data_IF_255212627528
#
_entry.id   IF_255212627528
#
_cell.length_a   1.000
_cell.length_b   1.000
_cell.length_c   1.000
_cell.angle_alpha   90.00
_cell.angle_beta   90.00
_cell.angle_gamma   90.00
#
_symmetry.space_group_name_H-M   'P 1'
#
loop_
_entity.id
_entity.type
_entity.pdbx_description
1 polymer ?
#
# COMPACT_ATOMS: atom_id res chain seq x y z
N UNK A 1 -22.30 44.52 23.87
CA UNK A 1 -21.34 44.95 22.57
C UNK A 1 -19.89 43.98 22.24
N UNK A 2 -19.47 44.10 23.40
CA UNK A 2 -18.15 43.35 23.37
C UNK A 2 -18.46 42.00 23.46
N UNK A 3 -19.19 41.20 24.30
CA UNK A 3 -19.77 39.79 24.27
C UNK A 3 -20.25 39.55 22.89
N UNK A 4 -21.06 40.04 21.97
CA UNK A 4 -21.35 39.81 20.58
C UNK A 4 -20.28 39.10 19.88
N UNK A 5 -19.24 40.50 19.72
CA UNK A 5 -18.04 40.59 19.28
C UNK A 5 -17.17 39.32 19.49
N UNK A 6 -16.69 38.79 20.57
CA UNK A 6 -16.27 38.07 21.39
C UNK A 6 -16.68 36.49 20.62
N UNK A 7 -18.31 36.24 20.54
CA UNK A 7 -19.29 35.32 20.39
C UNK A 7 -18.63 35.02 18.84
N UNK A 8 -18.48 35.86 17.86
CA UNK A 8 -18.43 36.00 16.53
C UNK A 8 -17.02 35.71 16.35
N UNK A 9 -16.16 35.91 17.02
CA UNK A 9 -14.62 35.61 16.86
C UNK A 9 -14.33 34.48 17.29
N UNK A 10 -14.91 33.64 18.20
CA UNK A 10 -14.66 32.37 19.12
C UNK A 10 -15.40 31.17 17.91
N UNK A 11 -16.41 31.59 17.29
CA UNK A 11 -17.33 30.40 16.24
C UNK A 11 -16.48 30.73 15.13
N UNK A 12 -16.09 32.22 14.36
CA UNK A 12 -14.90 32.24 13.32
C UNK A 12 -13.92 31.23 13.28
N UNK A 13 -13.12 31.02 15.08
CA UNK A 13 -11.96 30.43 15.07
C UNK A 13 -12.20 29.24 15.05
N UNK A 14 -13.57 28.64 15.39
CA UNK A 14 -13.76 27.26 15.89
C UNK A 14 -14.48 26.99 14.45
N UNK A 15 -15.01 27.21 13.28
CA UNK A 15 -15.29 27.33 12.31
C UNK A 15 -13.65 27.38 11.44
N UNK A 16 -12.85 28.11 11.55
CA UNK A 16 -11.40 27.75 10.59
C UNK A 16 -10.78 26.72 11.05
N UNK A 17 -10.81 26.18 12.28
CA UNK A 17 -10.51 24.54 12.86
C UNK A 17 -10.90 23.82 11.98
N UNK A 18 -12.36 23.72 12.08
CA UNK A 18 -13.34 22.68 11.48
C UNK A 18 -12.82 22.82 10.06
N UNK A 19 -12.59 24.00 9.71
CA UNK A 19 -12.04 23.93 8.27
C UNK A 19 -11.08 23.38 7.82
N UNK A 20 -9.91 23.39 8.35
CA UNK A 20 -8.47 22.94 8.60
C UNK A 20 -8.58 21.44 8.87
N UNK A 21 -9.74 20.84 9.78
CA UNK A 21 -9.63 19.26 10.44
C UNK A 21 -10.99 18.77 9.45
N UNK A 22 -11.28 19.21 8.46
CA UNK A 22 -12.44 18.83 7.38
C UNK A 22 -12.23 17.87 6.43
N UNK A 23 -10.66 18.27 5.90
CA UNK A 23 -10.22 18.13 4.50
C UNK A 23 -8.75 17.34 4.63
N UNK A 24 -8.11 17.27 5.57
CA UNK A 24 -7.12 16.53 5.80
C UNK A 24 -6.97 15.45 6.50
N UNK A 25 -8.34 14.53 6.46
CA UNK A 25 -8.42 13.04 6.92
C UNK A 25 -6.54 12.37 6.75
N UNK A 26 -6.06 12.70 7.57
CA UNK A 26 -4.62 11.98 7.97
C UNK A 26 -4.45 10.43 7.27
N UNK A 27 -4.43 10.78 5.97
CA UNK A 27 -3.23 10.23 5.38
C UNK A 27 -1.82 11.02 5.49
N UNK A 28 -0.66 10.80 6.33
CA UNK A 28 0.37 11.88 6.62
C UNK A 28 0.51 12.08 5.23
N UNK A 29 -0.17 13.19 4.41
CA UNK A 29 0.88 13.80 3.25
C UNK A 29 1.94 14.52 4.43
N UNK A 30 2.72 13.89 4.22
CA UNK A 30 4.24 14.46 4.38
C UNK A 30 4.63 15.18 3.19
N UNK A 31 5.09 16.84 3.21
CA UNK A 31 5.28 17.76 2.49
C UNK A 31 6.83 16.91 1.86
N UNK A 32 6.32 16.27 1.12
CA UNK A 32 7.43 15.15 0.30
C UNK A 32 7.32 16.32 -1.01
N UNK A 33 8.53 16.77 -1.17
CA UNK A 33 8.64 17.32 -2.82
C UNK A 33 8.41 15.77 -3.42
N UNK A 34 7.83 16.15 -4.38
CA UNK A 34 7.57 15.04 -5.16
C UNK A 34 8.45 14.06 -6.16
N UNK A 35 9.46 13.82 -5.03
CA UNK A 35 10.99 13.64 -5.18
C UNK A 35 11.04 12.35 -4.56
N UNK A 36 9.86 12.01 -3.64
CA UNK A 36 10.33 10.98 -2.47
C UNK A 36 9.21 9.78 -2.85
N UNK A 37 8.62 9.93 -3.51
CA UNK A 37 7.14 8.68 -3.93
C UNK A 37 7.83 7.58 -5.20
N UNK A 38 8.73 7.25 -4.82
CA UNK A 38 9.05 6.12 -5.41
C UNK A 38 8.35 4.72 -5.30
N UNK A 39 7.88 4.68 -6.86
CA UNK A 39 7.05 3.12 -7.10
C UNK A 39 7.39 2.20 -6.31
N UNK A 40 7.89 1.39 -5.78
CA UNK A 40 8.15 0.67 -5.43
C UNK A 40 7.37 -0.92 -6.79
N UNK A 41 8.33 -1.94 -7.27
CA UNK A 41 8.04 -2.96 -7.79
C UNK A 41 8.29 -4.48 -6.98
N UNK A 42 7.64 -5.13 -6.88
CA UNK A 42 6.96 -6.45 -6.54
C UNK A 42 8.01 -7.54 -7.09
N UNK A 43 9.11 -7.85 -5.79
CA UNK A 43 10.08 -8.59 -6.58
C UNK A 43 9.24 -10.19 -6.84
N UNK A 44 10.00 -10.76 -8.28
CA UNK A 44 9.70 -12.28 -8.46
C UNK A 44 9.29 -12.79 -7.09
N UNK A 45 8.16 -14.03 -7.86
CA UNK A 45 7.36 -14.47 -6.69
C UNK A 45 6.46 -13.78 -6.07
N UNK A 46 6.10 -12.23 -6.39
CA UNK A 46 5.03 -12.18 -5.73
C UNK A 46 4.37 -11.05 -6.59
N UNK A 47 3.33 -10.74 -6.49
CA UNK A 47 2.37 -9.68 -7.39
C UNK A 47 1.73 -8.63 -6.50
N UNK A 48 1.07 -7.98 -6.93
CA UNK A 48 -0.37 -6.44 -6.87
C UNK A 48 -0.61 -6.10 -7.86
N UNK A 49 -1.98 -6.74 -7.79
CA UNK A 49 -3.14 -6.15 -8.42
C UNK A 49 -3.60 -4.84 -8.05
N UNK A 50 -3.63 -3.93 -7.22
CA UNK A 50 -4.12 -2.68 -7.20
C UNK A 50 -3.41 -1.88 -6.85
N UNK A 51 -2.88 -0.55 -7.33
CA UNK A 51 -2.44 0.59 -7.04
C UNK A 51 -2.70 1.24 -5.96
N UNK A 52 -3.92 1.15 -5.26
CA UNK A 52 -4.07 1.56 -4.28
C UNK A 52 -3.56 0.58 -3.06
N UNK A 53 -3.25 -0.45 -3.34
CA UNK A 53 -2.49 -1.18 -2.24
C UNK A 53 -1.04 -0.91 -2.16
N UNK A 54 -0.13 -1.15 -1.29
CA UNK A 54 1.00 -0.95 -1.01
C UNK A 54 1.77 -2.12 -0.61
N UNK A 55 0.91 -3.49 -0.64
CA UNK A 55 1.60 -4.74 -0.51
C UNK A 55 1.64 -5.64 -1.38
N UNK A 56 2.80 -6.40 -2.07
CA UNK A 56 3.19 -7.43 -2.47
C UNK A 56 2.47 -8.70 -2.06
N UNK A 57 2.03 -9.24 -2.17
CA UNK A 57 1.26 -10.72 -1.88
C UNK A 57 2.05 -11.57 -2.73
N UNK A 58 2.39 -12.71 -2.01
CA UNK A 58 3.26 -14.10 -2.38
C UNK A 58 2.15 -14.69 -3.28
N UNK A 59 2.69 -15.19 -4.39
CA UNK A 59 1.86 -15.72 -5.53
C UNK A 59 1.48 -17.53 -4.81
N UNK A 60 0.37 -18.38 -4.99
CA UNK A 60 -0.29 -19.10 -4.31
C UNK A 60 0.32 -20.22 -5.06
N UNK A 61 0.02 -21.12 -4.21
CA UNK A 61 0.46 -22.68 -5.03
C UNK A 61 0.45 -22.94 -6.22
N UNK A 62 0.65 -23.56 -6.83
CA UNK A 62 0.86 -24.00 -8.04
C UNK A 62 1.22 -22.58 -8.92
N UNK A 63 1.63 -21.64 -8.84
CA UNK A 63 1.55 -20.22 -9.66
C UNK A 63 3.21 -19.53 -9.48
N UNK A 64 3.66 -18.84 -10.14
CA UNK A 64 5.29 -18.48 -10.41
C UNK A 64 4.68 -16.70 -10.50
N UNK A 65 5.58 -16.12 -10.48
CA UNK A 65 6.07 -14.89 -11.31
C UNK A 65 7.22 -14.75 -11.43
N UNK A 66 7.95 -14.70 -12.45
CA UNK A 66 9.37 -14.52 -12.85
C UNK A 66 9.79 -13.04 -13.31
N UNK A 67 8.67 -11.75 -13.17
CA UNK A 67 9.05 -10.48 -13.26
C UNK A 67 9.06 -9.65 -12.15
N UNK A 68 9.66 -8.86 -12.16
CA UNK A 68 9.59 -7.59 -11.08
C UNK A 68 7.91 -6.74 -11.66
N UNK A 69 7.12 -6.59 -10.22
CA UNK A 69 5.93 -5.40 -10.88
C UNK A 69 4.71 -6.42 -11.01
N UNK A 70 4.70 -7.79 -11.17
CA UNK A 70 3.77 -8.40 -11.54
C UNK A 70 2.24 -7.79 -11.00
N UNK A 71 1.21 -8.25 -11.93
CA UNK A 71 0.11 -8.00 -10.99
C UNK A 71 -0.94 -9.02 -10.61
N UNK A 72 -0.11 -10.13 -11.43
CA UNK A 72 -1.00 -11.15 -11.38
C UNK A 72 0.07 -12.15 -11.47
N UNK A 73 -0.25 -13.85 -11.10
CA UNK A 73 1.34 -14.90 -10.85
C UNK A 73 0.12 -15.78 -12.15
N UNK A 74 1.01 -16.32 -12.87
CA UNK A 74 1.22 -17.45 -14.01
C UNK A 74 1.27 -18.83 -13.64
N UNK A 75 0.45 -19.76 -14.16
CA UNK A 75 0.32 -21.34 -13.74
C UNK A 75 1.41 -21.94 -14.10
N UNK A 76 1.86 -22.34 -13.07
CA UNK A 76 3.07 -23.08 -13.33
C UNK A 76 2.81 -24.49 -14.61
N UNK A 77 3.50 -24.34 -15.43
CA UNK A 77 3.50 -25.66 -16.15
C UNK A 77 3.40 -27.29 -15.65
N UNK A 78 2.65 -27.81 -16.32
CA UNK A 78 2.39 -29.55 -15.70
C UNK A 78 3.92 -30.00 -15.28
N UNK A 79 3.81 -30.89 -14.03
CA UNK A 79 5.17 -31.11 -13.58
C UNK A 79 6.02 -30.48 -12.52
N UNK A 80 5.93 -28.84 -12.98
CA UNK A 80 6.63 -27.76 -11.99
C UNK A 80 5.83 -27.07 -11.21
N UNK A 81 6.34 -26.79 -10.02
CA UNK A 81 6.60 -25.93 -9.14
C UNK A 81 7.73 -24.98 -8.61
N UNK A 82 6.73 -24.01 -7.92
CA UNK A 82 7.15 -22.79 -7.19
C UNK A 82 8.04 -23.45 -6.11
N UNK A 83 9.75 -23.12 -6.16
CA UNK A 83 10.45 -23.34 -4.87
C UNK A 83 9.75 -22.38 -3.91
N UNK A 84 9.45 -22.81 -2.45
CA UNK A 84 9.33 -21.66 -1.26
C UNK A 84 10.38 -22.36 -0.42
N UNK A 85 11.29 -21.08 0.00
CA UNK A 85 12.14 -20.76 0.70
C UNK A 85 11.11 -20.56 2.39
N UNK A 86 10.74 -21.49 3.38
CA UNK A 86 10.38 -21.81 4.62
C UNK A 86 12.07 -21.32 5.59
N UNK A 87 11.91 -20.45 6.23
CA UNK A 87 12.77 -20.08 7.00
C UNK A 87 14.31 -21.34 7.26
N UNK A 88 15.43 -20.29 7.08
CA UNK A 88 16.53 -21.27 6.86
C UNK A 88 16.88 -22.43 7.12
N UNK A 89 17.26 -23.34 5.57
CA UNK A 89 17.10 -24.53 5.43
C UNK A 89 15.62 -25.46 5.23
N UNK A 90 14.67 -24.96 4.49
CA UNK A 90 13.82 -25.95 4.43
C UNK A 90 13.10 -25.04 2.61
N UNK A 91 13.33 -25.82 2.01
CA UNK A 91 13.42 -26.17 0.25
C UNK A 91 11.94 -26.95 -0.08
N UNK A 92 10.80 -26.56 -0.19
CA UNK A 92 10.14 -27.53 -0.75
C UNK A 92 9.82 -27.52 -1.96
N UNK A 93 9.64 -28.44 -2.54
CA UNK A 93 9.39 -28.53 -3.76
C UNK A 93 7.72 -29.09 -3.72
N UNK A 94 6.42 -28.03 -3.85
CA UNK A 94 5.62 -28.33 -3.32
C UNK A 94 4.66 -29.15 -4.70
N UNK A 95 4.49 -30.28 -5.31
CA UNK A 95 4.03 -30.73 -6.62
C UNK A 95 2.62 -30.46 -6.25
N UNK A 96 1.56 -30.29 -7.44
CA UNK A 96 0.61 -30.51 -7.55
C UNK A 96 0.22 -31.74 -8.14
#
# INVERSE_FOLDING_TARGET
MFALIIHLLVTRNKYLNILLTINYKERPIRLLNAKDYKCESCKEGFYNFSRENNKCFPCPLGTFSNKEGSIMCENCPHGFSKKIKLNKEKTINQYI
#
